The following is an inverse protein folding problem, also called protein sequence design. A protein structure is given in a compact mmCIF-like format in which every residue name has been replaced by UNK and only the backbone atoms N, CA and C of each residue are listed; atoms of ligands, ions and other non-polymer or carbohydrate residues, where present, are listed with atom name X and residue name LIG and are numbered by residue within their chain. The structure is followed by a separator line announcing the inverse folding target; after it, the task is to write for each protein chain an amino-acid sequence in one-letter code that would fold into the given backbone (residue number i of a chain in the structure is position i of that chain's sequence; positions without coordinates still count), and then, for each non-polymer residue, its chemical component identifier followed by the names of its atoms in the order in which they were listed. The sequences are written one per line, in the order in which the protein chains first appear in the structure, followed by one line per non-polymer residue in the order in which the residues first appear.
data_IF_342705445249
#
_entry.id   IF_342705445249
#
_cell.length_a   1.000
_cell.length_b   1.000
_cell.length_c   1.000
_cell.angle_alpha   90.00
_cell.angle_beta   90.00
_cell.angle_gamma   90.00
#
_symmetry.space_group_name_H-M   'P 1'
#
loop_
_entity.id
_entity.type
_entity.pdbx_description
1 polymer ?
#
# COMPACT_ATOMS: atom_id res chain seq x y z
N UNK A 1 -4.98 -1.41 7.04
CA UNK A 1 -4.22 -0.73 7.56
C UNK A 1 -4.11 0.54 5.71
N UNK A 2 -3.34 -0.24 4.77
CA UNK A 2 -2.80 0.66 3.44
C UNK A 2 -4.42 0.68 2.79
N UNK A 3 -5.54 0.24 3.01
CA UNK A 3 -6.84 1.02 2.07
C UNK A 3 -7.52 1.43 2.86
N UNK A 4 -7.69 1.20 4.07
CA UNK A 4 -8.98 1.79 5.14
C UNK A 4 -8.37 2.35 6.63
N UNK A 5 -7.35 2.66 6.74
CA UNK A 5 -5.91 3.10 7.52
C UNK A 5 -6.70 2.38 8.78
N UNK A 6 -7.34 1.27 9.23
CA UNK A 6 -7.89 0.61 10.25
C UNK A 6 -8.06 -0.89 9.94
N UNK A 7 -8.00 -1.91 10.73
CA UNK A 7 -8.61 -3.10 10.91
C UNK A 7 -9.44 -3.58 12.17
N UNK A 8 -10.61 -4.50 12.06
CA UNK A 8 -11.62 -4.58 12.88
C UNK A 8 -11.14 -5.84 13.18
N UNK A 9 -10.17 -6.91 12.38
CA UNK A 9 -9.32 -7.81 12.96
C UNK A 9 -7.95 -7.68 12.72
N UNK A 10 -6.98 -8.72 13.21
CA UNK A 10 -5.85 -9.24 13.25
C UNK A 10 -5.72 -10.34 12.50
N UNK A 11 -6.07 -11.57 12.31
CA UNK A 11 -6.31 -12.66 11.91
C UNK A 11 -6.73 -12.35 10.68
N UNK A 12 -6.51 -13.05 9.17
CA UNK A 12 -7.55 -12.57 7.94
C UNK A 12 -8.34 -13.72 8.28
N UNK A 13 -9.70 -12.44 8.17
CA UNK A 13 -10.93 -13.34 7.95
C UNK A 13 -11.45 -14.13 7.18
N UNK A 14 -12.11 -15.30 7.90
CA UNK A 14 -12.67 -16.56 7.56
C UNK A 14 -13.59 -16.39 5.92
N UNK A 15 -13.44 -17.47 5.52
CA UNK A 15 -14.75 -17.70 4.66
C UNK A 15 -16.05 -17.61 5.16
N UNK A 16 -17.28 -16.45 5.36
CA UNK A 16 -18.60 -16.15 5.87
C UNK A 16 -18.23 -14.92 6.74
N UNK A 17 -17.11 -14.64 7.08
CA UNK A 17 -17.14 -13.92 8.30
C UNK A 17 -17.84 -12.66 7.15
N UNK A 18 -18.69 -11.92 8.60
CA UNK A 18 -19.21 -10.30 7.60
C UNK A 18 -18.82 -9.30 8.13
N UNK A 19 -17.32 -9.03 9.00
CA UNK A 19 -17.02 -7.93 9.42
C UNK A 19 -16.41 -7.22 7.87
N UNK A 20 -16.88 -6.00 7.56
CA UNK A 20 -16.23 -5.62 6.47
C UNK A 20 -16.21 -4.14 7.31
N UNK A 21 -14.95 -3.39 6.63
CA UNK A 21 -14.85 -1.76 6.64
C UNK A 21 -15.67 -1.35 5.84
N UNK A 22 -16.58 -0.39 6.28
CA UNK A 22 -17.23 0.34 5.80
C UNK A 22 -16.87 2.10 5.23
N UNK A 23 -15.57 2.06 5.78
CA UNK A 23 -14.45 3.53 5.56
C UNK A 23 -13.80 2.88 4.85
N UNK A 24 -13.12 3.49 3.84
CA UNK A 24 -12.41 3.10 2.74
C UNK A 24 -11.24 3.93 2.06
N UNK A 25 -10.20 4.39 1.38
CA UNK A 25 -9.78 5.67 0.19
C UNK A 25 -10.41 4.75 -0.97
N UNK A 26 -10.17 3.87 -1.47
CA UNK A 26 -11.22 3.90 -3.00
C UNK A 26 -12.88 4.04 -2.64
N UNK A 27 -14.03 4.27 -1.71
CA UNK A 27 -14.63 4.95 -1.73
C UNK A 27 -14.85 6.51 -1.50
N UNK A 28 -13.68 7.01 -0.42
CA UNK A 28 -13.48 8.00 -0.69
C UNK A 28 -13.04 8.96 -2.34
N UNK A 29 -11.87 8.39 -2.70
CA UNK A 29 -12.05 8.72 -4.37
C UNK A 29 -13.03 8.52 -5.20
N UNK A 30 -13.71 7.68 -4.86
CA UNK A 30 -15.10 8.15 -5.85
C UNK A 30 -16.03 8.97 -5.33
N UNK A 31 -16.33 9.10 -4.03
CA UNK A 31 -17.14 10.28 -3.70
C UNK A 31 -16.44 11.68 -4.59
N UNK A 32 -15.13 11.95 -4.75
CA UNK A 32 -14.77 12.98 -6.29
C UNK A 32 -14.39 12.70 -7.12
N UNK A 33 -15.46 11.73 -7.97
CA UNK A 33 -14.90 11.19 -8.80
C UNK A 33 -13.96 10.65 -9.26
N UNK A 34 -13.04 10.60 -8.41
CA UNK A 34 -11.65 9.53 -9.06
C UNK A 34 -11.77 8.19 -9.22
N UNK A 35 -10.51 7.98 -10.28
CA UNK A 35 -10.59 6.61 -10.20
C UNK A 35 -9.86 5.52 -9.43
N UNK A 36 -9.53 4.30 -9.17
CA UNK A 36 -9.09 3.76 -8.55
C UNK A 36 -9.07 1.98 -9.12
N UNK A 37 -8.07 1.14 -9.09
CA UNK A 37 -7.59 -0.29 -9.32
C UNK A 37 -7.07 -1.12 -8.57
N UNK A 38 -7.54 -2.11 -8.20
CA UNK A 38 -6.73 -2.88 -7.44
C UNK A 38 -6.21 -4.12 -8.08
N UNK A 39 -5.25 -4.25 -8.86
CA UNK A 39 -3.83 -4.81 -9.40
C UNK A 39 -3.45 -6.19 -8.81
N UNK A 40 -3.98 -7.25 -8.80
CA UNK A 40 -3.94 -8.69 -7.61
C UNK A 40 -4.56 -8.49 -6.29
N UNK A 41 -4.19 -9.07 -5.08
CA UNK A 41 -4.22 -8.80 -3.74
C UNK A 41 -6.44 -9.32 -3.82
N UNK A 42 -6.65 -9.84 -2.65
CA UNK A 42 -7.64 -9.80 -1.76
C UNK A 42 -8.29 -9.10 -1.13
N UNK A 43 -7.59 -8.36 -0.47
CA UNK A 43 -7.93 -7.35 0.59
C UNK A 43 -9.02 -6.51 0.37
N UNK A 44 -9.55 -6.04 -0.86
CA UNK A 44 -10.67 -5.28 -1.06
C UNK A 44 -12.30 -6.25 -1.38
N UNK A 45 -12.51 -7.37 -1.12
CA UNK A 45 -13.08 -8.20 -0.84
C UNK A 45 -13.64 -8.04 0.31
N UNK A 46 -12.67 -7.40 1.47
CA UNK A 46 -13.79 -7.64 3.32
C UNK A 46 -13.97 -5.92 3.10
N UNK A 47 -13.76 -5.11 2.18
CA UNK A 47 -14.56 -3.87 2.08
C UNK A 47 -15.89 -3.83 1.76
N UNK A 48 -16.61 -2.94 2.65
CA UNK A 48 -18.37 -2.93 2.61
C UNK A 48 -17.96 -1.70 1.45
N UNK A 49 -19.33 -1.87 0.02
CA UNK A 49 -19.26 -0.94 -1.21
C UNK A 49 -18.47 -1.26 -1.99
N UNK A 50 -17.07 -1.59 -2.32
CA UNK A 50 -15.97 -2.06 -2.66
C UNK A 50 -15.84 -3.66 -3.46
N UNK A 51 -15.67 -4.32 -2.63
CA UNK A 51 -15.50 -5.89 -2.79
C UNK A 51 -14.69 -6.15 -4.06
N UNK A 52 -15.41 -6.63 -5.33
CA UNK A 52 -14.52 -7.33 -6.66
C UNK A 52 -14.57 -6.30 -7.80
N UNK A 53 -15.01 -5.05 -7.01
CA UNK A 53 -15.10 -3.88 -7.91
C UNK A 53 -13.65 -3.40 -8.29
N UNK A 54 -13.53 -2.91 -9.65
CA UNK A 54 -11.92 -2.50 -10.51
C UNK A 54 -10.90 -4.04 -9.75
N UNK A 55 -11.54 -4.92 -9.47
CA UNK A 55 -10.31 -6.23 -9.72
C UNK A 55 -9.61 -6.95 -10.94
N UNK A 56 -8.37 -6.35 -11.06
CA UNK A 56 -7.63 -6.20 -12.60
C UNK A 56 -6.19 -7.70 -11.78
N UNK A 57 -5.94 -8.42 -12.62
CA UNK A 57 -5.04 -9.47 -12.19
C UNK A 57 -3.95 -8.43 -12.27
N UNK A 58 -2.25 -9.47 -11.41
CA UNK A 58 -1.38 -8.11 -11.44
C UNK A 58 -0.78 -7.88 -12.61
N UNK A 59 -0.56 -9.00 -13.78
CA UNK A 59 -0.26 -8.94 -15.06
C UNK A 59 -0.89 -7.89 -15.92
N UNK A 60 -2.08 -7.35 -15.42
CA UNK A 60 -3.00 -6.33 -16.62
C UNK A 60 -2.59 -4.84 -16.03
N UNK A 61 -1.86 -4.38 -14.97
CA UNK A 61 -0.87 -3.62 -14.34
C UNK A 61 0.00 -2.78 -15.30
N UNK A 62 0.95 -3.52 -16.14
CA UNK A 62 2.04 -3.19 -17.06
C UNK A 62 1.23 -2.81 -18.15
N UNK A 63 0.00 -3.48 -18.60
CA UNK A 63 -0.37 -3.40 -19.77
C UNK A 63 -1.61 -2.16 -19.89
N UNK A 64 -2.06 -1.44 -18.59
CA UNK A 64 -2.70 -0.63 -18.85
C UNK A 64 -2.15 0.69 -18.60
N UNK A 65 -0.58 0.36 -18.21
CA UNK A 65 0.50 1.22 -17.65
C UNK A 65 0.94 1.44 -18.62
N UNK A 66 1.84 0.56 -19.85
CA UNK A 66 1.92 0.83 -21.30
C UNK A 66 0.71 1.93 -22.36
N UNK A 67 -0.33 1.91 -21.57
CA UNK A 67 -1.48 2.29 -22.44
C UNK A 67 -1.64 3.82 -21.96
N UNK A 68 -0.89 4.15 -21.02
CA UNK A 68 -1.06 5.22 -20.37
C UNK A 68 -2.34 5.50 -19.82
N UNK A 69 -3.15 4.46 -19.35
CA UNK A 69 -4.41 4.56 -18.26
C UNK A 69 -4.76 4.12 -17.14
N UNK A 70 -3.72 4.17 -16.78
CA UNK A 70 -3.73 3.83 -14.95
C UNK A 70 -4.96 4.53 -14.12
N UNK A 71 -5.62 4.01 -13.21
CA UNK A 71 -6.61 5.40 -12.60
C UNK A 71 -5.42 6.52 -12.06
N UNK A 72 -6.55 6.96 -10.76
CA UNK A 72 -6.03 8.34 -9.99
C UNK A 72 -5.22 7.53 -9.23
N UNK A 73 -5.14 6.13 -8.65
CA UNK A 73 -5.04 5.16 -7.67
C UNK A 73 -4.86 3.98 -7.95
N UNK A 74 -3.47 3.45 -7.72
CA UNK A 74 -3.42 2.00 -8.26
C UNK A 74 -2.80 1.16 -7.15
N UNK A 75 -3.37 -0.04 -6.70
CA UNK A 75 -2.70 -0.79 -5.67
C UNK A 75 -2.10 -2.05 -6.75
N UNK A 76 -1.10 -2.35 -6.49
CA UNK A 76 -0.47 -3.68 -7.37
C UNK A 76 0.32 -4.42 -5.98
N UNK A 77 -0.01 -5.31 -6.45
CA UNK A 77 0.44 -6.96 -5.38
C UNK A 77 0.92 -8.20 -6.49
N UNK A 78 2.13 -8.03 -6.29
CA UNK A 78 2.70 -9.23 -7.95
C UNK A 78 2.03 -10.87 -6.89
N UNK A 79 1.74 -11.50 -8.17
CA UNK A 79 1.36 -13.19 -7.70
C UNK A 79 2.58 -13.90 -6.41
N UNK A 80 2.58 -14.93 -6.02
CA UNK A 80 3.36 -15.47 -5.00
C UNK A 80 4.74 -15.91 -5.68
N UNK A 81 4.51 -15.96 -6.73
CA UNK A 81 6.31 -16.17 -7.66
C UNK A 81 7.52 -14.78 -7.47
N UNK A 82 6.59 -13.82 -7.07
CA UNK A 82 7.53 -12.19 -7.11
C UNK A 82 6.90 -11.16 -6.25
N UNK A 83 6.14 -12.30 -5.16
CA UNK A 83 6.04 -11.26 -4.20
C UNK A 83 6.90 -10.79 -3.05
N UNK A 84 7.73 -11.39 -3.13
CA UNK A 84 9.10 -11.83 -2.45
C UNK A 84 8.60 -11.91 -0.97
N UNK A 85 7.83 -12.81 -0.71
CA UNK A 85 7.05 -13.62 0.12
C UNK A 85 8.14 -14.76 0.82
N UNK A 86 8.72 -14.75 2.05
CA UNK A 86 9.74 -16.01 2.56
C UNK A 86 8.93 -17.02 1.88
N UNK A 87 10.15 -18.27 1.88
CA UNK A 87 9.58 -19.62 1.61
C UNK A 87 8.22 -20.26 2.51
N UNK A 88 7.11 -20.23 2.19
CA UNK A 88 6.58 -20.84 3.11
C UNK A 88 6.31 -22.59 2.24
N UNK A 89 6.55 -23.54 2.61
CA UNK A 89 6.31 -25.11 2.33
C UNK A 89 4.60 -25.23 2.44
N UNK A 90 4.78 -25.65 0.76
CA UNK A 90 3.57 -26.41 0.21
C UNK A 90 2.22 -25.65 -0.55
N UNK A 91 3.42 -23.99 -0.62
CA UNK A 91 2.55 -22.41 -1.19
C UNK A 91 2.84 -22.39 -2.50
N UNK A 92 3.83 -23.35 -3.17
CA UNK A 92 4.29 -23.05 -4.88
C UNK A 92 5.66 -22.43 -4.50
N UNK A 93 6.16 -21.43 -5.77
CA UNK A 93 7.52 -21.11 -5.74
C UNK A 93 7.27 -19.83 -5.21
N UNK A 94 8.13 -19.47 -4.08
CA UNK A 94 8.18 -17.91 -3.66
C UNK A 94 9.48 -17.78 -2.87
N UNK A 95 10.15 -16.72 -2.23
CA UNK A 95 11.35 -16.28 -1.44
C UNK A 95 12.36 -16.28 -2.76
N UNK A 96 12.23 -15.98 -3.63
CA UNK A 96 13.26 -15.01 -4.64
C UNK A 96 13.38 -13.47 -4.95
N UNK A 97 13.92 -12.93 -4.19
CA UNK A 97 14.16 -11.38 -4.45
C UNK A 97 14.51 -10.81 -5.73
N UNK A 98 15.23 -11.72 -6.44
CA UNK A 98 15.89 -11.56 -7.52
C UNK A 98 14.96 -11.83 -8.73
N UNK A 99 13.92 -12.33 -8.70
CA UNK A 99 12.37 -12.58 -9.62
C UNK A 99 11.49 -11.58 -9.05
N UNK A 100 11.36 -11.24 -7.46
CA UNK A 100 10.19 -9.70 -7.35
C UNK A 100 10.77 -8.69 -7.80
N UNK A 101 12.37 -8.55 -7.49
CA UNK A 101 12.75 -7.07 -7.81
C UNK A 101 12.50 -6.77 -9.14
N UNK A 102 12.96 -7.74 -10.55
CA UNK A 102 13.01 -7.59 -11.55
C UNK A 102 11.33 -7.62 -12.26
N UNK A 103 10.57 -8.24 -11.42
CA UNK A 103 9.15 -8.05 -11.80
C UNK A 103 8.42 -6.35 -11.50
N UNK A 104 8.86 -6.01 -10.01
CA UNK A 104 8.63 -4.52 -9.58
C UNK A 104 9.38 -3.83 -10.92
N UNK A 105 10.73 -3.34 -11.53
CA UNK A 105 11.58 -2.74 -12.11
C UNK A 105 10.31 -3.27 -13.80
N UNK A 106 9.68 -4.17 -13.85
CA UNK A 106 9.28 -4.33 -15.29
C UNK A 106 8.14 -3.28 -14.90
N UNK A 107 6.90 -2.90 -13.55
CA UNK A 107 6.08 -2.65 -13.81
C UNK A 107 6.20 -1.00 -13.69
N UNK A 108 7.44 -0.49 -13.27
CA UNK A 108 7.66 0.52 -13.26
C UNK A 108 8.60 1.41 -14.17
N UNK A 109 8.95 0.56 -15.14
CA UNK A 109 9.29 0.46 -16.68
C UNK A 109 8.21 0.81 -17.32
N UNK A 110 6.69 -0.08 -17.01
CA UNK A 110 5.46 0.43 -17.90
C UNK A 110 4.86 1.41 -17.91
N UNK A 111 5.40 1.91 -16.13
CA UNK A 111 4.75 3.29 -16.04
C UNK A 111 5.85 4.51 -16.81
N UNK A 112 7.11 4.45 -16.77
CA UNK A 112 7.63 5.18 -17.70
C UNK A 112 7.66 5.15 -19.41
N UNK A 113 7.55 4.11 -20.13
CA UNK A 113 7.01 3.63 -21.11
C UNK A 113 6.06 3.88 -21.51
N UNK A 114 4.90 4.15 -20.66
CA UNK A 114 3.25 4.82 -20.85
C UNK A 114 3.32 6.00 -20.75
N UNK A 115 4.22 7.01 -21.10
CA UNK A 115 4.55 8.25 -20.83
C UNK A 115 3.78 9.21 -19.32
N UNK A 116 3.43 8.00 -18.31
CA UNK A 116 3.00 8.53 -16.72
C UNK A 116 4.35 9.39 -16.08
N UNK A 117 5.13 8.85 -16.54
CA UNK A 117 6.36 9.54 -15.40
C UNK A 117 6.16 11.39 -14.94
N UNK A 118 5.92 12.42 -15.89
CA UNK A 118 5.38 13.23 -15.44
C UNK A 118 4.49 13.61 -14.27
N UNK A 119 3.68 12.63 -13.79
CA UNK A 119 2.10 12.96 -13.13
C UNK A 119 1.79 11.60 -12.29
N UNK A 120 3.12 10.99 -11.86
CA UNK A 120 3.17 9.70 -10.85
C UNK A 120 3.50 9.84 -9.80
N UNK A 121 3.11 9.29 -8.48
CA UNK A 121 4.07 9.03 -7.53
C UNK A 121 3.98 7.78 -7.21
N UNK A 122 5.02 6.91 -7.10
CA UNK A 122 5.03 5.07 -7.03
C UNK A 122 5.55 5.11 -5.30
N UNK A 123 4.93 4.37 -4.48
CA UNK A 123 5.33 4.10 -3.54
C UNK A 123 5.55 2.09 -3.38
N UNK A 124 6.62 1.82 -3.21
CA UNK A 124 6.79 0.43 -3.37
C UNK A 124 7.49 0.85 -1.79
N UNK A 125 6.78 -0.72 -1.32
CA UNK A 125 6.56 -1.32 0.06
C UNK A 125 6.26 -2.86 0.28
N UNK A 126 6.55 -3.04 1.82
CA UNK A 126 6.30 -4.20 1.63
C UNK A 126 4.65 -4.61 2.89
N UNK A 127 3.97 -5.55 2.85
CA UNK A 127 2.97 -5.54 3.71
C UNK A 127 3.52 -5.94 5.39
N UNK A 128 4.69 -6.60 5.43
CA UNK A 128 5.21 -6.99 6.60
C UNK A 128 6.27 -7.56 6.43
N UNK A 129 7.13 -7.24 7.80
CA UNK A 129 8.74 -7.36 7.95
C UNK A 129 9.12 -9.37 7.41
N UNK A 130 8.42 -10.08 7.39
CA UNK A 130 8.73 -11.76 6.35
C UNK A 130 9.35 -12.47 8.06
N UNK A 131 9.24 -11.95 8.98
CA UNK A 131 9.87 -12.51 10.12
C UNK A 131 11.48 -12.55 10.60
N UNK A 132 11.84 -11.65 9.38
CA UNK A 132 13.24 -11.13 10.05
C UNK A 132 13.44 -10.80 11.01
N UNK A 133 14.75 -10.26 11.80
CA UNK A 133 15.17 -8.88 13.02
C UNK A 133 15.60 -7.67 12.16
N UNK A 134 14.70 -7.07 12.92
CA UNK A 134 15.03 -5.89 12.76
C UNK A 134 15.18 -5.14 14.38
N UNK A 135 16.70 -4.17 14.40
CA UNK A 135 17.06 -3.98 15.61
C UNK A 135 16.34 -2.89 16.26
N UNK A 136 15.03 -2.16 15.27
CA UNK A 136 14.27 -1.47 15.93
C UNK A 136 13.34 -2.04 16.66
N UNK A 137 13.09 -1.71 17.99
CA UNK A 137 11.98 -1.84 18.92
C UNK A 137 10.77 -1.02 18.43
N UNK A 138 9.67 -1.05 17.73
CA UNK A 138 8.73 -0.56 17.21
C UNK A 138 7.70 0.29 18.12
N UNK A 139 7.45 1.43 17.98
CA UNK A 139 7.00 1.93 19.26
C UNK A 139 5.69 1.28 19.15
N UNK A 140 5.02 1.21 20.78
CA UNK A 140 3.66 0.61 20.67
C UNK A 140 2.88 2.10 20.82
N UNK A 141 2.00 2.62 20.61
CA UNK A 141 1.04 3.78 20.22
C UNK A 141 -0.57 3.20 20.13
N UNK A 142 -0.56 1.71 20.11
CA UNK A 142 -1.77 1.23 20.18
C UNK A 142 -2.11 -0.10 20.55
N UNK A 143 -2.79 -0.65 21.73
CA UNK A 143 -2.94 -1.93 21.56
C UNK A 143 -4.26 -2.38 21.17
N UNK A 144 -4.38 -3.87 21.09
CA UNK A 144 -5.68 -4.44 20.19
C UNK A 144 -6.76 -4.22 21.33
N UNK A 145 -8.20 -3.62 21.15
CA UNK A 145 -8.98 -3.69 21.90
C UNK A 145 -9.97 -4.37 21.64
N UNK A 146 -10.04 -5.06 21.10
CA UNK A 146 -11.64 -5.87 20.93
C UNK A 146 -11.74 -7.51 21.29
N UNK A 147 -12.28 -7.60 21.59
CA UNK A 147 -12.48 -8.77 22.63
C UNK A 147 -13.38 -10.24 21.67
N UNK A 148 -13.86 -9.50 20.49
CA UNK A 148 -14.36 -10.17 19.59
C UNK A 148 -14.46 -9.70 17.99
N UNK A 149 -13.54 -10.54 17.04
CA UNK A 149 -13.46 -11.99 17.19
C UNK A 149 -12.42 -12.92 18.14
N UNK A 150 -11.11 -11.91 17.89
CA UNK A 150 -9.56 -12.35 18.43
C UNK A 150 -9.97 -12.07 19.92
N UNK A 151 -10.09 -12.85 20.88
CA UNK A 151 -9.65 -12.21 22.23
C UNK A 151 -8.59 -12.38 22.50
N UNK A 152 -7.47 -13.14 22.02
CA UNK A 152 -6.44 -13.72 22.51
C UNK A 152 -5.69 -12.24 22.26
N UNK A 153 -5.65 -11.46 21.08
CA UNK A 153 -5.02 -10.66 20.93
C UNK A 153 -5.01 -9.17 21.84
N UNK A 154 -5.86 -9.57 23.00
CA UNK A 154 -6.72 -8.37 23.56
C UNK A 154 -5.29 -7.72 24.10
N UNK A 155 -5.24 -6.45 24.58
CA UNK A 155 -3.91 -5.95 25.24
C UNK A 155 -2.27 -5.99 25.04
N UNK A 156 -2.58 -6.75 23.52
CA UNK A 156 -1.44 -6.76 22.96
C UNK A 156 -1.01 -5.66 21.96
N UNK A 157 0.20 -5.26 21.71
CA UNK A 157 0.94 -4.40 20.27
C UNK A 157 -0.13 -4.76 19.60
N UNK A 158 -0.85 -3.17 18.89
CA UNK A 158 -1.30 -3.49 17.90
C UNK A 158 -0.71 -2.35 16.62
N UNK A 159 -0.66 -0.97 17.25
CA UNK A 159 0.64 -0.68 16.13
C UNK A 159 1.81 0.04 17.04
N UNK A 160 2.83 -0.13 16.48
CA UNK A 160 3.47 -0.73 14.95
C UNK A 160 4.05 -1.75 14.99
N UNK A 161 4.11 -2.24 13.97
CA UNK A 161 5.21 -3.65 13.88
C UNK A 161 6.72 -2.97 13.65
N UNK A 162 7.30 -4.34 13.24
CA UNK A 162 8.33 -4.44 13.14
C UNK A 162 9.08 -3.29 11.77
N UNK A 163 9.44 -2.53 11.23
CA UNK A 163 9.85 -1.93 10.16
C UNK A 163 10.38 -2.85 8.63
N UNK A 164 9.69 -2.28 8.01
CA UNK A 164 10.04 -2.37 6.37
C UNK A 164 10.18 -1.20 5.53
N UNK A 165 10.88 -1.80 4.58
CA UNK A 165 10.98 -0.72 3.75
C UNK A 165 9.86 0.09 2.65
N UNK A 166 10.40 1.09 2.22
CA UNK A 166 9.37 1.69 1.60
C UNK A 166 9.84 2.69 0.50
N UNK A 167 10.29 2.80 -0.48
CA UNK A 167 10.87 3.23 -1.50
C UNK A 167 9.87 4.41 -1.94
N UNK A 168 10.13 5.67 -2.19
CA UNK A 168 9.23 6.48 -2.76
C UNK A 168 9.66 7.22 -4.69
N UNK A 169 9.48 6.93 -5.78
CA UNK A 169 9.82 7.27 -6.93
C UNK A 169 8.66 8.51 -7.16
N UNK A 170 9.09 8.96 -7.89
CA UNK A 170 8.29 10.42 -8.45
C UNK A 170 9.48 11.98 -9.48
N UNK A 171 8.82 12.13 -10.93
CA UNK A 171 9.25 13.55 -11.15
C UNK A 171 9.74 14.50 -9.70
N UNK A 172 9.10 14.65 -8.57
CA UNK A 172 8.98 15.85 -7.68
C UNK A 172 9.63 14.38 -6.52
N UNK A 173 9.90 13.46 -6.31
CA UNK A 173 10.23 12.81 -4.86
C UNK A 173 11.91 13.46 -5.09
N UNK A 174 12.60 13.83 -3.70
CA UNK A 174 13.50 14.27 -3.42
C UNK A 174 14.56 12.94 -3.43
N UNK A 175 15.51 13.78 -4.41
CA UNK A 175 16.66 12.50 -4.83
C UNK A 175 17.33 12.28 -3.86
N UNK A 176 17.83 11.28 -3.85
CA UNK A 176 19.09 10.27 -2.63
C UNK A 176 18.80 10.85 -1.09
N UNK A 177 16.98 11.03 -1.04
CA UNK A 177 17.06 11.71 0.56
C UNK A 177 16.47 10.65 1.37
N UNK A 178 16.77 10.42 2.44
CA UNK A 178 16.43 9.41 3.31
C UNK A 178 15.81 9.75 4.46
N UNK A 179 14.43 9.82 4.71
CA UNK A 179 13.74 10.67 5.37
C UNK A 179 13.76 9.55 6.72
N UNK A 180 13.71 10.57 7.46
CA UNK A 180 13.98 10.23 9.05
C UNK A 180 12.89 10.37 10.12
N UNK A 181 11.86 10.96 9.36
CA UNK A 181 9.99 10.84 9.99
C UNK A 181 9.56 9.33 10.60
N UNK A 182 8.77 9.46 11.24
CA UNK A 182 8.31 8.34 11.60
C UNK A 182 6.90 7.93 10.37
N UNK A 183 6.99 6.90 9.15
CA UNK A 183 6.02 6.47 8.43
C UNK A 183 5.62 5.29 8.65
N UNK A 184 4.31 5.10 8.27
CA UNK A 184 3.80 3.57 8.37
C UNK A 184 2.83 3.71 7.17
N UNK A 185 2.08 2.43 6.92
CA UNK A 185 1.02 2.40 6.03
C UNK A 185 0.31 2.82 5.76
N UNK A 186 -0.06 3.60 6.79
CA UNK A 186 -1.48 4.35 7.01
C UNK A 186 -0.75 5.91 5.95
N UNK A 187 0.67 6.18 6.72
CA UNK A 187 0.79 7.39 5.62
C UNK A 187 0.64 7.48 4.37
N UNK A 188 0.77 6.30 3.77
CA UNK A 188 0.21 6.49 2.26
C UNK A 188 -0.73 6.61 1.65
N UNK A 189 -1.78 6.25 2.99
CA UNK A 189 -3.62 6.52 2.62
C UNK A 189 -3.70 7.94 2.92
N UNK A 190 -2.46 8.67 4.16
CA UNK A 190 -2.60 10.43 4.39
C UNK A 190 -2.19 10.88 3.12
N UNK A 191 -1.18 10.07 2.00
CA UNK A 191 -0.78 10.89 1.31
C UNK A 191 -1.61 11.22 0.29
N UNK A 192 -2.49 9.95 -0.03
CA UNK A 192 -3.41 10.04 -1.18
C UNK A 192 -4.92 11.30 -0.53
N UNK A 193 -4.69 11.57 0.67
CA UNK A 193 -6.05 12.46 1.28
C UNK A 193 -5.34 14.18 0.72
N UNK A 194 -4.27 13.92 1.22
CA UNK A 194 -3.61 15.09 1.16
C UNK A 194 -3.74 15.68 -0.19
N UNK A 195 -3.41 14.53 -1.37
CA UNK A 195 -3.25 14.81 -2.85
C UNK A 195 -4.41 15.15 -3.26
N UNK A 196 -5.23 14.85 -2.84
CA UNK A 196 -6.68 14.32 -3.61
C UNK A 196 -7.68 15.46 -2.99
N UNK A 197 -7.41 16.35 -1.38
CA UNK A 197 -8.14 16.46 -1.09
C UNK A 197 -9.29 16.07 -0.28
N UNK A 198 -8.96 14.51 0.32
CA UNK A 198 -9.80 13.98 0.72
C UNK A 198 -10.13 13.81 2.37
N UNK A 199 -11.09 13.97 3.22
CA UNK A 199 -10.97 13.69 4.59
C UNK A 199 -10.75 12.77 4.89
N UNK A 200 -10.14 12.46 6.59
CA UNK A 200 -9.42 11.29 6.79
C UNK A 200 -10.31 10.54 7.14
N UNK A 201 -10.35 9.28 6.85
CA UNK A 201 -11.17 8.23 7.29
C UNK A 201 -11.65 7.90 8.34
N UNK A 202 -10.61 7.70 9.51
CA UNK A 202 -10.60 7.80 10.99
C UNK A 202 -9.69 8.37 11.41
N UNK A 203 -9.40 8.20 13.00
CA UNK A 203 -8.59 8.76 13.82
C UNK A 203 -7.27 8.61 13.40
N UNK A 204 -7.19 7.08 13.37
CA UNK A 204 -5.79 6.98 12.73
C UNK A 204 -4.71 7.52 11.53
N UNK A 205 -5.21 7.88 10.18
CA UNK A 205 -4.59 8.59 9.11
C UNK A 205 -4.82 10.46 9.69
N UNK A 206 -6.21 10.73 10.29
CA UNK A 206 -6.19 11.91 10.83
C UNK A 206 -4.70 12.46 11.27
N UNK A 207 -4.12 11.55 12.22
CA UNK A 207 -3.07 11.68 13.30
C UNK A 207 -1.57 11.15 12.38
N UNK A 208 -1.38 10.62 11.04
CA UNK A 208 -0.37 10.20 10.42
C UNK A 208 0.30 11.23 9.50
N UNK A 209 1.39 11.20 9.44
CA UNK A 209 2.44 11.97 8.52
C UNK A 209 1.85 11.68 7.29
N UNK A 210 1.88 12.69 6.43
CA UNK A 210 1.12 12.57 4.52
C UNK A 210 2.79 12.52 4.03
N UNK A 211 3.80 11.96 4.33
CA UNK A 211 4.86 11.75 3.60
C UNK A 211 5.27 12.94 2.84
N UNK A 212 4.80 13.74 2.39
CA UNK A 212 5.30 15.43 2.22
C UNK A 212 6.60 15.90 2.67
N UNK A 213 7.56 14.83 3.31
CA UNK A 213 9.16 15.87 3.33
C UNK A 213 9.93 14.65 2.43
N UNK A 214 9.73 13.46 1.86
CA UNK A 214 9.61 12.86 0.74
C UNK A 214 10.02 13.68 -0.74
N UNK A 215 8.89 14.28 -1.11
CA UNK A 215 8.14 15.25 -1.77
C UNK A 215 9.20 16.86 -2.17
N UNK A 216 9.76 17.32 -3.40
CA UNK A 216 10.11 19.04 -3.19
C UNK A 216 8.80 19.11 -4.44
N UNK A 217 7.44 19.45 -4.48
CA UNK A 217 6.55 20.20 -5.20
C UNK A 217 6.65 21.54 -6.23
N UNK A 218 8.20 22.63 -5.67
CA UNK A 218 8.64 23.89 -6.05
C UNK A 218 9.56 23.37 -7.02
N UNK A 219 10.08 22.31 -7.38
CA UNK A 219 11.31 22.10 -7.84
C UNK A 219 10.72 21.54 -9.33
N UNK A 220 11.42 21.82 -10.37
CA UNK A 220 10.95 21.17 -11.85
C UNK A 220 10.93 19.82 -12.10
N UNK A 221 10.15 19.15 -12.12
CA UNK A 221 10.06 17.44 -12.63
C UNK A 221 11.31 16.72 -13.05
N UNK A 222 12.08 15.66 -12.29
CA UNK A 222 13.02 15.49 -12.72
C UNK A 222 12.80 14.54 -14.09
N UNK A 223 13.42 14.13 -15.22
CA UNK A 223 13.18 13.48 -15.95
C UNK A 223 13.02 11.78 -16.11
N UNK A 224 12.28 11.10 -16.39
CA UNK A 224 12.10 9.91 -16.25
C UNK A 224 13.44 9.15 -15.98
N UNK A 225 13.80 8.18 -15.07
CA UNK A 225 14.95 7.08 -15.16
C UNK A 225 15.20 6.15 -16.15
N UNK A 226 16.27 6.02 -16.53
CA UNK A 226 17.26 5.75 -17.73
C UNK A 226 16.82 4.22 -17.56
#
# INVERSE_FOLDING_TARGET
MLIAADSPFIDNPKPGDSSRISSSLPLSLEARKLTWGNYGGYAFEYLSGVGRRNKFTSNQFAKDALAGKLPSVSWVLATTQFDEHPQDPGRGPMGNVTTGMQWTVDQVNAIVKGGLWPRVAIFLTWDCWGGWYDHVDPPNVEAWKLATPQPSYMGTQFRYGSRVGCLVLSPFARSGYISKKLHSHVSLVRFCESVFGLPALNQTDAQADDMSDCFDFKRSPAPPPP
#
